data_IF_068558310836
#
_entry.id   IF_068558310836
#
_cell.length_a   1.000
_cell.length_b   1.000
_cell.length_c   1.000
_cell.angle_alpha   90.00
_cell.angle_beta   90.00
_cell.angle_gamma   90.00
#
_symmetry.space_group_name_H-M   'P 1'
#
loop_
_entity.id
_entity.type
_entity.pdbx_description
1 polymer ?
#
# COMPACT_ATOMS: atom_id res chain seq x y z
N UNK A 1 11.06 25.77 5.34
CA UNK A 1 11.34 24.82 6.63
C UNK A 1 11.26 23.04 6.16
N UNK A 2 12.64 23.01 6.32
CA UNK A 2 13.44 21.63 6.22
C UNK A 2 12.98 20.72 7.33
N UNK A 3 11.74 19.99 6.82
CA UNK A 3 11.40 18.38 8.00
C UNK A 3 12.66 17.91 7.35
N UNK A 4 13.31 17.85 7.97
CA UNK A 4 13.93 16.44 8.87
C UNK A 4 13.17 15.43 9.95
N UNK A 5 12.52 14.54 8.86
CA UNK A 5 12.01 13.48 9.54
C UNK A 5 13.24 12.70 10.56
N UNK A 6 13.08 12.60 11.43
CA UNK A 6 14.19 11.90 12.61
C UNK A 6 13.80 10.47 11.97
N UNK A 7 15.01 9.49 11.49
CA UNK A 7 14.99 8.71 11.09
C UNK A 7 14.23 7.01 11.69
N UNK A 8 14.24 7.61 13.03
CA UNK A 8 13.48 7.06 14.85
C UNK A 8 12.09 6.89 13.67
N UNK A 9 11.08 7.42 13.31
CA UNK A 9 10.00 7.49 13.34
C UNK A 9 9.38 7.01 11.94
N UNK A 10 10.25 6.34 11.19
CA UNK A 10 9.77 5.80 10.28
C UNK A 10 10.40 4.26 10.06
N UNK A 11 11.28 3.98 11.03
CA UNK A 11 11.41 2.37 11.60
C UNK A 11 10.40 1.78 12.77
N UNK A 12 10.06 2.90 13.54
CA UNK A 12 8.81 3.06 14.66
C UNK A 12 7.81 2.38 13.64
N UNK A 13 7.36 3.28 12.21
CA UNK A 13 6.55 2.68 11.90
C UNK A 13 6.05 1.42 10.74
N UNK A 14 7.23 0.83 10.45
CA UNK A 14 7.80 -0.13 9.93
C UNK A 14 7.32 -1.62 11.33
N UNK A 15 7.95 -1.40 12.59
CA UNK A 15 7.55 -2.30 13.29
C UNK A 15 5.67 -2.51 13.41
N UNK A 16 5.80 -1.15 13.91
CA UNK A 16 3.81 -1.15 14.23
C UNK A 16 3.49 -2.17 13.09
N UNK A 17 4.01 -1.60 11.71
CA UNK A 17 2.98 -2.37 10.22
C UNK A 17 3.24 -3.80 10.50
N UNK A 18 3.71 -4.43 10.70
CA UNK A 18 4.34 -6.02 11.05
C UNK A 18 3.44 -6.74 11.48
N UNK A 19 2.98 -6.75 12.44
CA UNK A 19 1.54 -7.49 13.36
C UNK A 19 0.52 -7.58 12.32
N UNK A 20 0.30 -6.28 11.70
CA UNK A 20 -0.86 -6.15 11.32
C UNK A 20 -0.70 -6.75 10.14
N UNK A 21 0.09 -6.91 9.60
CA UNK A 21 0.79 -7.95 8.01
C UNK A 21 0.36 -9.44 8.27
N UNK A 22 0.71 -9.62 9.96
CA UNK A 22 0.56 -10.83 9.99
C UNK A 22 -0.94 -11.32 10.26
N UNK A 23 -1.43 -10.35 10.80
CA UNK A 23 -2.84 -10.63 11.14
C UNK A 23 -4.10 -10.60 10.57
N UNK A 24 -3.91 -10.94 9.23
CA UNK A 24 -5.30 -11.00 8.43
C UNK A 24 -5.57 -9.43 7.83
N UNK A 25 -4.81 -8.67 7.99
CA UNK A 25 -5.63 -7.23 7.37
C UNK A 25 -4.98 -7.23 6.03
N UNK A 26 -5.77 -6.69 5.25
CA UNK A 26 -6.01 -6.32 3.61
C UNK A 26 -4.49 -5.72 3.50
N UNK A 27 -3.73 -6.13 2.52
CA UNK A 27 -2.22 -5.53 2.14
C UNK A 27 -3.08 -3.70 1.62
N UNK A 28 -3.92 -3.64 1.03
CA UNK A 28 -4.10 -2.60 -0.12
C UNK A 28 -4.10 -1.72 1.36
N UNK A 29 -4.55 -2.28 2.27
CA UNK A 29 -5.02 -1.36 3.82
C UNK A 29 -3.78 -0.96 4.36
N UNK A 30 -2.44 -1.58 4.16
CA UNK A 30 -1.35 -1.59 4.84
C UNK A 30 -0.51 -0.88 3.83
N UNK A 31 -0.78 -0.96 2.52
CA UNK A 31 0.00 0.15 1.60
C UNK A 31 -0.58 1.61 1.80
N UNK A 32 -2.11 1.64 1.65
CA UNK A 32 -2.84 3.16 1.89
C UNK A 32 -1.83 4.31 2.90
N UNK A 33 -2.21 3.13 4.18
CA UNK A 33 -2.13 3.44 5.48
C UNK A 33 0.10 4.05 5.39
N UNK A 34 0.46 3.22 5.14
CA UNK A 34 2.43 4.04 4.54
C UNK A 34 2.69 4.45 3.45
N UNK A 35 1.67 4.77 2.64
CA UNK A 35 1.49 6.20 1.95
C UNK A 35 1.23 7.58 2.62
N UNK A 36 0.13 7.30 3.37
CA UNK A 36 -0.37 8.75 4.06
C UNK A 36 0.58 8.60 5.23
N UNK A 37 0.77 8.13 5.88
CA UNK A 37 1.86 8.05 6.80
C UNK A 37 3.43 9.00 6.36
N UNK A 38 3.81 8.08 5.25
CA UNK A 38 5.04 8.99 4.82
C UNK A 38 4.80 10.43 3.87
N UNK A 39 3.18 11.15 3.89
CA UNK A 39 2.95 12.29 3.38
C UNK A 39 3.82 12.59 1.85
N UNK A 40 2.92 11.34 1.20
CA UNK A 40 3.43 11.48 0.01
C UNK A 40 2.69 11.98 -0.97
N UNK A 41 1.24 12.18 -0.01
CA UNK A 41 -0.18 13.19 -0.46
C UNK A 41 0.12 14.23 -1.62
N UNK A 42 1.34 15.30 -1.44
CA UNK A 42 1.61 16.10 -2.09
C UNK A 42 1.69 16.01 -3.60
N UNK A 43 1.86 15.00 -3.77
CA UNK A 43 2.06 14.71 -5.57
C UNK A 43 0.75 14.22 -6.18
N UNK A 44 0.15 14.86 -6.63
CA UNK A 44 -0.82 14.86 -7.55
C UNK A 44 -1.06 13.27 -8.25
N UNK A 45 0.30 12.66 -9.04
CA UNK A 45 0.37 11.40 -9.26
C UNK A 45 -0.13 10.47 -7.87
N UNK A 46 0.24 10.48 -7.07
CA UNK A 46 0.16 9.64 -6.01
C UNK A 46 -1.40 9.59 -5.44
N UNK A 47 -2.18 10.77 -5.28
CA UNK A 47 -3.12 10.39 -5.01
C UNK A 47 -4.12 9.89 -5.82
N UNK A 48 -4.31 9.75 -7.27
CA UNK A 48 -4.66 9.13 -8.23
C UNK A 48 -4.05 7.49 -7.84
N UNK A 49 -3.28 7.00 -7.90
CA UNK A 49 -2.40 5.79 -7.29
C UNK A 49 -2.87 5.40 -6.11
N UNK A 50 -3.11 5.90 -5.03
CA UNK A 50 -3.61 5.58 -4.25
C UNK A 50 -5.52 5.52 -3.74
N UNK A 51 -5.87 6.17 -5.46
CA UNK A 51 -7.32 6.16 -5.45
C UNK A 51 -7.42 4.31 -6.03
N UNK A 52 -6.86 3.94 -6.65
CA UNK A 52 -6.64 2.82 -7.22
C UNK A 52 -6.58 1.90 -6.32
N UNK A 53 -5.63 1.34 -5.09
CA UNK A 53 -5.44 1.05 -4.60
C UNK A 53 -6.38 0.70 -3.03
N UNK A 54 -7.22 2.17 -2.97
CA UNK A 54 -8.27 2.03 -2.46
C UNK A 54 -9.71 1.18 -2.63
N UNK A 55 -9.91 1.09 -3.60
CA UNK A 55 -10.39 0.75 -4.68
C UNK A 55 -10.45 -1.08 -4.24
N UNK A 56 -9.55 -1.53 -4.75
CA UNK A 56 -9.22 -3.08 -4.26
C UNK A 56 -9.41 -2.62 -2.87
N UNK A 57 -9.24 -1.97 -1.65
CA UNK A 57 -9.54 -2.43 -0.19
C UNK A 57 -10.80 -2.49 0.10
N UNK A 58 -11.82 -1.89 -1.20
CA UNK A 58 -12.95 -2.01 -0.90
C UNK A 58 -13.95 -2.95 -1.51
N UNK A 59 -13.50 -3.85 -2.63
CA UNK A 59 -13.86 -5.04 -3.08
C UNK A 59 -13.63 -6.08 -2.36
N UNK A 60 -12.94 -6.07 -1.28
CA UNK A 60 -12.88 -7.53 -0.68
C UNK A 60 -13.53 -7.41 0.97
N UNK A 61 -14.71 -6.49 0.86
CA UNK A 61 -15.61 -6.45 2.23
C UNK A 61 -15.13 -6.49 3.51
N UNK A 62 -13.57 -6.89 3.44
CA UNK A 62 -13.09 -7.55 4.96
C UNK A 62 -12.12 -6.79 5.17
N UNK A 63 -11.90 -5.41 5.84
CA UNK A 63 -10.55 -5.00 5.77
C UNK A 63 -9.73 -5.52 6.84
N UNK A 64 -10.05 -6.56 7.88
CA UNK A 64 -9.18 -7.26 9.15
C UNK A 64 -9.66 -8.72 8.63
N UNK A 65 -8.52 -9.66 9.45
CA UNK A 65 -9.12 -11.16 9.79
C UNK A 65 -9.15 -12.23 8.14
N UNK A 66 -8.62 -11.35 7.41
CA UNK A 66 -8.26 -12.39 6.26
C UNK A 66 -8.02 -13.93 6.59
N UNK A 67 -8.28 -14.34 5.51
CA UNK A 67 -7.75 -15.91 5.83
C UNK A 67 -6.34 -15.72 4.90
N UNK A 68 -5.21 -16.62 5.13
CA UNK A 68 -4.03 -16.91 4.19
C UNK A 68 -4.25 -16.99 2.48
N UNK A 69 -5.26 -17.53 2.53
CA UNK A 69 -5.82 -17.48 0.88
C UNK A 69 -6.04 -16.31 0.24
N UNK A 70 -7.27 -15.86 1.23
CA UNK A 70 -7.70 -14.16 0.90
C UNK A 70 -6.65 -13.61 0.79
N UNK A 71 -5.69 -13.79 1.58
CA UNK A 71 -4.54 -11.98 1.85
C UNK A 71 -3.42 -12.96 0.85
N UNK A 72 -3.24 -13.87 0.19
CA UNK A 72 -2.63 -13.79 -1.02
C UNK A 72 -3.59 -14.00 -2.47
N UNK A 73 -5.39 -13.62 -2.62
CA UNK A 73 -5.80 -13.70 -3.29
C UNK A 73 -5.61 -11.90 -3.91
N UNK A 74 -5.96 -11.10 -2.75
CA UNK A 74 -5.47 -9.77 -2.27
C UNK A 74 -4.07 -9.22 -2.68
N UNK A 75 -3.12 -9.87 -2.26
CA UNK A 75 -1.69 -9.21 -3.40
C UNK A 75 -1.52 -9.66 -4.57
N UNK A 76 -2.16 -11.10 -5.10
CA UNK A 76 -2.05 -11.45 -6.29
C UNK A 76 -2.44 -10.11 -6.94
N UNK A 77 -3.94 -9.72 -6.75
CA UNK A 77 -5.04 -8.57 -7.14
C UNK A 77 -4.12 -7.21 -7.35
N UNK A 78 -3.44 -7.07 -6.32
CA UNK A 78 -3.14 -6.23 -6.31
C UNK A 78 -1.41 -5.48 -6.89
N UNK A 79 -0.98 -6.80 -6.93
CA UNK A 79 0.56 -6.57 -7.39
C UNK A 79 0.47 -6.87 -9.17
N UNK A 80 -0.82 -7.09 -9.58
CA UNK A 80 -1.37 -7.66 -11.42
C UNK A 80 -2.10 -6.45 -11.95
N UNK A 81 -2.58 -5.32 -10.94
CA UNK A 81 -3.45 -4.43 -11.49
C UNK A 81 -2.75 -3.53 -12.47
N UNK A 82 -3.36 -3.14 -13.56
CA UNK A 82 -2.80 -2.81 -14.20
C UNK A 82 -3.16 -1.18 -14.34
N UNK A 83 -3.85 -0.60 -13.43
CA UNK A 83 -3.77 0.62 -12.94
C UNK A 83 -2.61 1.16 -12.07
N UNK A 84 -2.45 -0.16 -11.25
CA UNK A 84 -1.08 -0.18 -10.53
C UNK A 84 -0.12 0.09 -11.35
N UNK A 85 0.32 -0.77 -11.89
CA UNK A 85 1.48 -1.43 -13.00
C UNK A 85 1.46 0.08 -13.83
N UNK A 86 0.72 0.75 -14.54
CA UNK A 86 0.92 1.96 -15.76
C UNK A 86 1.50 2.57 -15.00
N UNK A 87 1.39 2.83 -13.65
CA UNK A 87 2.01 4.22 -12.68
C UNK A 87 3.75 4.09 -11.85
N UNK A 88 3.67 2.90 -11.96
CA UNK A 88 4.99 2.04 -11.34
C UNK A 88 6.45 2.94 -11.85
N UNK A 89 7.43 3.09 -11.31
CA UNK A 89 8.49 4.08 -11.76
C UNK A 89 9.21 2.94 -13.36
N UNK A 90 9.55 3.69 -14.39
CA UNK A 90 9.63 3.56 -15.65
C UNK A 90 10.75 2.25 -15.57
N UNK A 91 11.70 2.34 -14.88
CA UNK A 91 13.03 1.49 -14.66
C UNK A 91 12.07 -0.10 -14.02
N UNK A 92 11.37 -0.04 -13.36
CA UNK A 92 10.66 -1.17 -13.00
C UNK A 92 10.63 -2.21 -14.13
N UNK A 93 10.11 -1.83 -15.45
CA UNK A 93 9.91 -2.99 -16.38
C UNK A 93 8.66 -3.97 -16.32
N UNK A 94 7.30 -3.03 -15.73
CA UNK A 94 6.33 -3.12 -15.56
C UNK A 94 5.35 -4.40 -16.60
N UNK A 95 5.69 -3.93 -17.88
CA UNK A 95 5.87 -4.96 -19.19
C UNK A 95 6.33 -5.50 -20.13
N UNK A 96 6.93 -6.24 -19.44
CA UNK A 96 7.94 -6.93 -20.39
C UNK A 96 7.12 -8.55 -20.81
#
# INVERSE_FOLDING_TARGET
>A
SNIIRSDDTYAKDRIRSAPLKRNGINPAVITVSNIKLNNFLRLSSLKEALRQIEKLCWCSNRYHQLTVDKQIDCIIDQSTDVDILSRSWDVLETFM
#
